data_IF_532540904585
#
_entry.id   IF_532540904585
#
_cell.length_a   1.000
_cell.length_b   1.000
_cell.length_c   1.000
_cell.angle_alpha   90.00
_cell.angle_beta   90.00
_cell.angle_gamma   90.00
#
_symmetry.space_group_name_H-M   'P 1'
#
loop_
_entity.id
_entity.type
_entity.pdbx_description
1 polymer ?
#
# COMPACT_ATOMS: atom_id res chain seq x y z
N UNK A 1 -13.31 26.59 15.66
CA UNK A 1 -12.21 25.67 16.75
C UNK A 1 -11.64 24.61 16.10
N UNK A 2 -10.40 25.02 15.85
CA UNK A 2 -9.14 23.68 15.60
C UNK A 2 -8.68 22.80 16.58
N UNK A 3 -8.98 23.15 18.06
CA UNK A 3 -8.96 21.61 18.58
C UNK A 3 -10.04 20.95 18.81
N UNK A 4 -9.24 19.87 17.59
CA UNK A 4 -10.00 18.77 17.28
C UNK A 4 -9.18 17.83 16.15
N UNK A 5 -8.54 18.31 15.50
CA UNK A 5 -8.21 17.76 13.99
C UNK A 5 -6.98 16.97 14.69
N UNK A 6 -6.26 17.41 15.00
CA UNK A 6 -5.11 16.81 15.87
C UNK A 6 -5.16 15.54 16.84
N UNK A 7 -6.18 15.48 17.43
CA UNK A 7 -6.25 14.41 18.79
C UNK A 7 -6.11 12.94 17.89
N UNK A 8 -5.30 12.20 18.31
CA UNK A 8 -4.88 10.30 17.86
C UNK A 8 -5.04 9.85 19.19
N UNK A 9 -5.45 8.75 19.05
CA UNK A 9 -5.77 7.57 19.95
C UNK A 9 -4.09 6.98 20.70
N UNK A 10 -4.29 6.33 21.93
CA UNK A 10 -2.94 6.02 22.73
C UNK A 10 -1.95 5.25 21.69
N UNK A 11 -1.05 5.55 21.43
CA UNK A 11 0.22 5.00 20.82
C UNK A 11 0.88 3.91 21.63
N UNK A 12 1.47 2.81 20.42
CA UNK A 12 2.01 1.60 21.15
C UNK A 12 1.23 0.78 21.12
N UNK A 13 0.28 0.01 20.66
CA UNK A 13 -0.38 -0.80 20.76
C UNK A 13 0.55 -2.37 20.58
N UNK A 14 -0.62 -3.13 20.04
CA UNK A 14 0.36 -4.26 18.93
C UNK A 14 0.67 -4.57 17.86
N UNK A 15 0.00 -3.58 17.18
CA UNK A 15 0.57 -3.07 15.71
C UNK A 15 1.26 -1.64 15.59
N UNK A 16 1.72 -1.05 16.89
CA UNK A 16 2.17 0.03 16.60
C UNK A 16 3.79 0.36 15.58
N UNK A 17 3.88 -0.87 14.81
CA UNK A 17 4.95 -0.82 13.72
C UNK A 17 4.28 -0.48 12.68
N UNK A 18 2.90 -1.05 12.09
CA UNK A 18 2.48 -1.15 11.20
C UNK A 18 1.91 0.27 10.43
N UNK A 19 2.08 0.77 9.28
CA UNK A 19 1.53 2.08 8.62
C UNK A 19 0.44 2.31 9.14
N UNK A 20 -0.02 3.76 9.11
CA UNK A 20 -1.41 4.36 9.60
C UNK A 20 -1.52 4.62 7.80
N UNK A 21 -0.91 5.20 7.68
CA UNK A 21 -1.08 5.29 5.64
C UNK A 21 -0.49 5.41 4.86
N UNK A 22 -0.78 4.60 3.65
CA UNK A 22 0.17 3.87 2.61
C UNK A 22 -0.43 4.30 1.12
N UNK A 23 1.36 5.13 0.26
CA UNK A 23 0.98 5.11 -0.98
C UNK A 23 -0.27 4.10 -1.42
N UNK A 24 -0.77 4.29 -2.36
CA UNK A 24 -1.61 3.30 -2.89
C UNK A 24 -0.91 1.98 -3.79
N UNK A 25 -0.20 0.61 -3.47
CA UNK A 25 0.42 -0.03 -4.02
C UNK A 25 -0.96 -1.15 -3.99
N UNK A 26 -1.85 -0.96 -5.42
CA UNK A 26 -2.89 -2.13 -5.30
C UNK A 26 -2.86 -2.92 -6.65
N UNK A 27 -2.85 -3.68 -6.79
CA UNK A 27 -2.84 -4.53 -7.76
C UNK A 27 -3.77 -5.42 -8.14
N UNK A 28 -4.60 -5.79 -9.23
CA UNK A 28 -5.12 -6.61 -9.61
C UNK A 28 -4.72 -7.84 -10.50
N UNK A 29 -5.03 -9.49 -9.90
CA UNK A 29 -5.10 -10.29 -10.08
C UNK A 29 -5.09 -11.86 -8.91
N UNK A 30 -4.33 -12.99 -9.22
CA UNK A 30 -4.35 -14.13 -8.38
C UNK A 30 -3.94 -13.48 -7.51
N UNK A 31 -3.95 -13.96 -5.92
CA UNK A 31 -2.72 -13.54 -5.26
C UNK A 31 -1.72 -14.34 -5.00
N UNK A 32 -0.85 -13.23 -4.63
CA UNK A 32 0.69 -13.33 -4.68
C UNK A 32 1.08 -12.74 -3.65
N UNK A 33 2.55 -13.02 -3.36
CA UNK A 33 3.18 -12.85 -2.54
C UNK A 33 3.71 -11.44 -2.62
N UNK A 34 4.18 -11.16 -3.61
CA UNK A 34 5.58 -10.14 -4.55
C UNK A 34 4.66 -9.34 -4.99
N UNK A 35 5.09 -7.91 -5.19
CA UNK A 35 4.76 -6.92 -6.03
C UNK A 35 4.58 -7.10 -7.75
N UNK A 36 5.97 -7.68 -7.60
CA UNK A 36 6.36 -7.30 -9.21
C UNK A 36 6.02 -9.13 -9.67
N UNK A 37 4.74 -9.85 -9.41
CA UNK A 37 4.72 -11.40 -9.51
C UNK A 37 3.87 -10.70 -11.24
N UNK A 38 4.66 -11.53 -12.38
CA UNK A 38 3.81 -11.37 -13.70
C UNK A 38 2.69 -11.62 -14.00
N UNK A 39 1.79 -11.91 -13.04
CA UNK A 39 0.02 -12.17 -13.05
C UNK A 39 -0.72 -11.07 -12.76
N UNK A 40 0.24 -9.85 -12.06
CA UNK A 40 -0.48 -9.04 -11.25
C UNK A 40 -0.84 -8.36 -12.76
N UNK A 41 -1.90 -7.11 -12.95
CA UNK A 41 -2.04 -5.65 -13.49
C UNK A 41 -2.28 -4.83 -12.55
N UNK A 42 -1.69 -3.62 -12.80
CA UNK A 42 -1.79 -2.55 -12.10
C UNK A 42 -3.06 -1.80 -13.01
N UNK A 43 -4.03 -1.92 -13.43
CA UNK A 43 -4.50 -0.86 -13.84
C UNK A 43 -6.31 -1.42 -13.65
N UNK A 44 -7.12 -0.42 -13.67
CA UNK A 44 -8.71 -1.51 -14.19
C UNK A 44 -9.32 -0.21 -15.10
N UNK A 45 -10.17 -1.08 -15.69
CA UNK A 45 -11.42 -0.52 -16.94
C UNK A 45 -12.64 -0.40 -16.07
N UNK A 46 -12.70 1.30 -15.84
CA UNK A 46 -13.70 1.83 -15.60
C UNK A 46 -14.28 2.98 -16.82
N UNK A 47 -15.28 2.63 -16.63
CA UNK A 47 -16.39 3.60 -17.91
C UNK A 47 -15.71 3.81 -18.98
N UNK A 48 -15.02 2.43 -19.71
CA UNK A 48 -14.42 2.65 -20.81
C UNK A 48 -12.79 2.73 -20.68
N UNK A 49 -12.65 3.29 -19.69
CA UNK A 49 -11.19 4.21 -19.72
C UNK A 49 -10.30 3.55 -18.69
N UNK A 50 -9.08 2.94 -18.84
CA UNK A 50 -8.46 2.51 -17.56
C UNK A 50 -7.57 3.44 -16.88
N UNK A 51 -7.95 3.26 -15.76
CA UNK A 51 -7.09 3.64 -14.51
C UNK A 51 -5.84 3.44 -13.51
N UNK A 52 -5.07 3.61 -13.39
CA UNK A 52 -3.84 3.05 -12.67
C UNK A 52 -4.51 2.81 -11.51
N UNK A 53 -3.96 1.82 -10.95
CA UNK A 53 -4.11 1.24 -9.53
C UNK A 53 -2.81 1.92 -8.78
N UNK A 54 -1.62 1.84 -9.08
CA UNK A 54 -0.54 2.16 -8.47
C UNK A 54 0.10 3.65 -8.22
N UNK A 55 0.29 4.32 -7.05
CA UNK A 55 0.87 5.06 -6.94
C UNK A 55 2.79 5.15 -7.57
N UNK A 56 3.56 5.96 -7.76
CA UNK A 56 4.64 5.84 -8.37
C UNK A 56 5.08 4.68 -9.29
N UNK A 57 4.09 4.74 -10.68
CA UNK A 57 4.25 3.36 -11.44
C UNK A 57 5.22 3.58 -12.20
N UNK A 58 6.01 2.28 -12.61
CA UNK A 58 7.14 2.01 -13.25
C UNK A 58 6.89 1.02 -14.44
N UNK A 59 7.32 0.30 -14.75
CA UNK A 59 7.60 -0.90 -15.47
C UNK A 59 6.14 -1.85 -15.42
N UNK A 60 5.29 -1.86 -16.63
CA UNK A 60 3.95 -2.29 -16.80
C UNK A 60 3.23 -2.13 -15.59
N UNK A 61 3.22 -0.62 -15.02
CA UNK A 61 2.41 0.11 -14.27
C UNK A 61 2.59 -0.75 -12.70
N UNK A 62 3.97 -1.24 -12.45
CA UNK A 62 4.04 -1.94 -11.23
C UNK A 62 5.02 -0.42 -10.37
N UNK A 63 4.53 -0.48 -8.85
CA UNK A 63 4.94 0.59 -8.22
C UNK A 63 6.28 0.25 -8.05
N UNK A 64 7.03 1.06 -8.38
CA UNK A 64 8.86 1.24 -7.48
C UNK A 64 8.96 1.24 -6.25
N UNK A 65 7.87 1.62 -5.41
CA UNK A 65 7.74 1.64 -4.18
C UNK A 65 6.57 2.67 -3.64
N UNK A 66 6.59 2.94 -2.26
CA UNK A 66 5.51 3.45 -1.53
C UNK A 66 6.46 4.61 -0.62
N UNK A 67 5.33 5.65 0.19
CA UNK A 67 5.44 6.09 0.99
C UNK A 67 5.03 5.57 2.47
N UNK A 68 5.19 5.14 3.60
CA UNK A 68 3.99 4.67 4.82
C UNK A 68 4.63 5.67 5.43
N UNK A 69 3.40 5.83 6.25
CA UNK A 69 3.30 6.83 7.50
C UNK A 69 2.84 6.00 8.47
N UNK A 70 3.95 6.40 9.65
CA UNK A 70 4.12 5.45 10.78
C UNK A 70 3.12 6.20 12.02
N UNK A 71 2.99 5.19 13.20
CA UNK A 71 2.41 6.14 14.24
C UNK A 71 3.13 6.98 14.88
N UNK A 72 4.28 6.65 15.11
CA UNK A 72 5.04 8.30 15.60
C UNK A 72 5.34 9.25 14.12
N UNK A 73 4.59 9.19 13.22
CA UNK A 73 4.86 11.00 12.39
C UNK A 73 5.78 10.36 11.37
N UNK A 74 6.92 9.54 11.27
CA UNK A 74 7.54 9.51 10.29
C UNK A 74 7.13 8.75 8.93
N UNK A 75 7.81 9.23 7.75
CA UNK A 75 7.31 8.43 6.84
C UNK A 75 8.82 7.75 6.46
N UNK A 76 8.76 6.78 5.72
CA UNK A 76 9.57 5.60 5.02
C UNK A 76 9.20 5.31 3.75
N UNK A 77 10.12 5.29 2.57
CA UNK A 77 10.32 5.01 1.52
C UNK A 77 10.51 3.72 1.70
N UNK A 78 9.22 2.82 0.85
CA UNK A 78 10.19 1.51 0.72
C UNK A 78 9.70 1.08 -0.66
N UNK A 79 11.00 0.44 -1.30
CA UNK A 79 10.80 0.09 -2.69
C UNK A 79 9.56 -1.31 -2.62
N UNK A 80 9.67 -1.31 -3.77
CA UNK A 80 8.34 -2.72 -3.99
C UNK A 80 9.21 -3.84 -3.26
N UNK A 81 10.09 -4.51 -3.83
CA UNK A 81 11.01 -5.42 -3.17
C UNK A 81 10.71 -5.62 -1.59
N UNK A 82 10.90 -4.73 -0.65
CA UNK A 82 10.62 -4.56 0.47
C UNK A 82 9.76 -4.58 0.97
N UNK A 83 8.23 -4.78 0.21
CA UNK A 83 6.84 -4.86 0.75
C UNK A 83 6.09 -6.45 0.38
N UNK A 84 5.74 -6.91 0.96
CA UNK A 84 4.37 -8.06 0.68
C UNK A 84 3.11 -8.02 0.83
N UNK A 85 2.57 -9.41 0.15
CA UNK A 85 0.89 -8.64 0.56
C UNK A 85 0.47 -8.50 1.46
N UNK A 86 -0.18 -7.62 1.82
CA UNK A 86 -0.76 -7.26 3.23
C UNK A 86 -2.24 -7.57 3.19
N UNK A 87 -3.15 -7.21 1.92
CA UNK A 87 -4.50 -8.03 2.42
C UNK A 87 -4.65 -7.89 0.94
N UNK A 88 -5.94 -9.01 0.95
CA UNK A 88 -6.35 -9.06 -0.44
C UNK A 88 -7.77 -9.55 -0.07
N UNK A 89 -9.05 -9.33 -1.63
CA UNK A 89 -10.47 -9.17 -1.19
C UNK A 89 -10.73 -9.54 -2.98
N UNK A 90 -11.41 -10.48 -3.39
CA UNK A 90 -11.39 -10.86 -4.64
C UNK A 90 -9.84 -11.13 -5.39
N UNK A 91 -10.32 -10.21 -6.71
CA UNK A 91 -8.65 -10.35 -7.56
C UNK A 91 -8.09 -8.93 -6.62
N UNK A 92 -8.33 -8.23 -5.73
CA UNK A 92 -7.25 -6.95 -5.59
C UNK A 92 -6.50 -7.29 -4.26
N UNK A 93 -5.12 -7.49 -4.79
CA UNK A 93 -4.40 -7.33 -3.70
C UNK A 93 -3.58 -5.81 -3.28
N UNK A 94 -3.69 -5.81 -2.06
CA UNK A 94 -2.97 -4.60 -1.36
C UNK A 94 -1.60 -5.06 -0.93
N UNK A 95 -0.61 -4.47 -1.03
CA UNK A 95 0.95 -4.54 -0.85
C UNK A 95 1.54 -3.43 0.18
N UNK A 96 1.89 -3.84 1.47
CA UNK A 96 2.68 -3.37 2.47
C UNK A 96 3.13 -3.60 3.32
N UNK A 97 3.99 -3.17 3.80
CA UNK A 97 5.39 -3.52 4.78
C UNK A 97 4.22 -3.75 6.41
N UNK A 98 4.31 -4.63 6.53
CA UNK A 98 3.57 -5.26 7.97
C UNK A 98 5.30 -5.73 8.68
N UNK A 99 5.63 -5.02 9.61
CA UNK A 99 6.66 -5.75 10.12
C UNK A 99 6.03 -6.69 11.16
N UNK A 100 6.05 -7.77 11.25
CA UNK A 100 5.29 -9.00 11.74
C UNK A 100 6.68 -9.17 12.86
N UNK A 101 6.79 -9.22 13.82
CA UNK A 101 7.70 -9.52 14.89
C UNK A 101 7.64 -10.47 15.35
#
# INVERSE_FOLDING_TARGET
>A
KLAGWHFKKKLGGEFRGAPVLIDRLQGVGPRTTNVYDPRLTWAVDDEGKKWKTANHPGARGAPVGGNFLFEDGHVEWYAGKRVSLGSWAGTWQCFYKIPIN
#
